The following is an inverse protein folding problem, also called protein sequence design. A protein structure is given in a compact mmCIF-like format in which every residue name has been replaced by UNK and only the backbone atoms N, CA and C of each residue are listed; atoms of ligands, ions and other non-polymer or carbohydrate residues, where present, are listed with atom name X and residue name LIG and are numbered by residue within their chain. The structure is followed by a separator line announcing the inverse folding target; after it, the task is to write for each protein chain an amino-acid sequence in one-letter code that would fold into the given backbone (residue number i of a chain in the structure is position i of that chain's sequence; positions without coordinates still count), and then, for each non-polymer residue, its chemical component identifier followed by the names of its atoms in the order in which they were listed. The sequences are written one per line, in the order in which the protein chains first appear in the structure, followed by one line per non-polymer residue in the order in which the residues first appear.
data_IF_253118184527
#
_entry.id   IF_253118184527
#
_cell.length_a   1.000
_cell.length_b   1.000
_cell.length_c   1.000
_cell.angle_alpha   90.00
_cell.angle_beta   90.00
_cell.angle_gamma   90.00
#
_symmetry.space_group_name_H-M   'P 1'
#
loop_
_entity.id
_entity.type
_entity.pdbx_description
1 polymer ?
#
# COMPACT_ATOMS: atom_id res chain seq x y z
N UNK A 1 -13.79 74.98 -37.17
CA UNK A 1 -13.35 75.39 -35.79
C UNK A 1 -14.34 73.71 -35.03
N UNK A 2 -13.85 72.71 -34.54
CA UNK A 2 -13.97 71.92 -33.23
C UNK A 2 -15.15 70.96 -32.99
N UNK A 3 -15.44 70.01 -34.16
CA UNK A 3 -15.56 68.89 -34.26
C UNK A 3 -15.95 68.22 -32.35
N UNK A 4 -16.77 68.09 -31.81
CA UNK A 4 -16.74 67.71 -30.00
C UNK A 4 -16.96 65.32 -30.81
N UNK A 5 -15.63 65.33 -30.52
CA UNK A 5 -15.37 63.72 -29.86
C UNK A 5 -16.22 63.00 -28.98
N UNK A 6 -17.22 62.49 -28.98
CA UNK A 6 -18.18 61.87 -28.11
C UNK A 6 -17.02 60.63 -28.12
N UNK A 7 -16.77 60.10 -27.10
CA UNK A 7 -15.76 59.07 -26.68
C UNK A 7 -16.74 57.78 -26.00
N UNK A 8 -17.39 57.44 -26.66
CA UNK A 8 -18.05 55.93 -26.05
C UNK A 8 -17.00 55.32 -25.48
N UNK A 9 -17.73 54.95 -23.72
CA UNK A 9 -16.78 54.30 -22.71
C UNK A 9 -17.59 53.22 -22.80
N UNK A 10 -17.62 52.01 -23.61
CA UNK A 10 -17.82 50.30 -24.01
C UNK A 10 -16.78 49.83 -21.97
N UNK A 11 -17.97 49.78 -21.38
CA UNK A 11 -17.91 48.81 -20.14
C UNK A 11 -18.03 47.51 -20.00
N UNK A 12 -17.16 46.73 -20.96
CA UNK A 12 -17.12 45.17 -21.15
C UNK A 12 -17.28 44.65 -19.81
N UNK A 13 -18.42 44.31 -19.57
CA UNK A 13 -18.60 43.74 -18.02
C UNK A 13 -17.91 41.96 -18.48
N UNK A 14 -16.67 42.24 -17.98
CA UNK A 14 -16.54 40.50 -18.00
C UNK A 14 -17.05 39.77 -17.29
N UNK A 15 -18.15 39.16 -16.96
CA UNK A 15 -18.97 38.24 -16.15
C UNK A 15 -17.93 37.06 -16.77
N UNK A 16 -17.06 36.87 -15.90
CA UNK A 16 -16.56 35.83 -16.37
C UNK A 16 -17.03 34.69 -15.35
N UNK A 17 -17.65 33.39 -15.87
CA UNK A 17 -18.17 32.18 -15.70
C UNK A 17 -17.18 32.16 -14.72
N UNK A 18 -17.18 32.39 -13.64
CA UNK A 18 -16.37 31.24 -12.51
C UNK A 18 -17.26 29.83 -12.46
N UNK A 19 -17.25 29.03 -12.85
CA UNK A 19 -17.65 27.95 -13.53
C UNK A 19 -17.26 27.69 -11.69
N UNK A 20 -18.20 27.42 -10.63
CA UNK A 20 -18.09 26.76 -9.10
C UNK A 20 -17.22 25.66 -9.45
N UNK A 21 -15.80 25.83 -9.55
CA UNK A 21 -15.54 24.20 -8.96
C UNK A 21 -15.78 23.83 -7.70
N UNK A 22 -16.24 22.42 -8.38
CA UNK A 22 -16.96 21.59 -6.85
C UNK A 22 -15.37 21.21 -6.55
N UNK A 23 -15.45 22.18 -4.87
CA UNK A 23 -14.34 22.30 -4.22
C UNK A 23 -14.81 21.20 -3.42
N UNK A 24 -13.90 20.50 -2.44
CA UNK A 24 -13.98 19.56 -1.61
C UNK A 24 -14.85 18.21 -2.36
N UNK A 25 -14.76 17.65 -2.85
CA UNK A 25 -15.19 16.57 -3.59
C UNK A 25 -13.98 15.09 -3.02
N UNK A 26 -14.69 14.25 -2.89
CA UNK A 26 -13.93 12.93 -2.47
C UNK A 26 -14.53 11.96 -4.07
N UNK A 27 -13.91 11.86 -4.93
CA UNK A 27 -14.34 10.79 -5.72
C UNK A 27 -13.39 8.94 -5.56
N UNK A 28 -14.08 7.92 -5.72
CA UNK A 28 -13.10 7.11 -5.50
C UNK A 28 -13.29 5.65 -6.49
N UNK A 29 -12.43 5.71 -7.47
CA UNK A 29 -12.35 4.20 -8.62
C UNK A 29 -11.96 3.34 -8.10
N UNK A 30 -12.82 2.16 -8.67
CA UNK A 30 -11.84 0.87 -8.24
C UNK A 30 -11.29 0.53 -9.44
N UNK A 31 -10.17 -0.05 -9.29
CA UNK A 31 -9.03 -1.10 -10.47
C UNK A 31 -9.12 -2.04 -10.69
N UNK A 32 -9.82 -2.59 -11.42
CA UNK A 32 -9.87 -4.49 -11.32
C UNK A 32 -8.66 -4.88 -12.40
N UNK A 33 -8.46 -4.24 -13.36
CA UNK A 33 -7.48 -4.78 -14.46
C UNK A 33 -6.49 -3.99 -14.76
N UNK A 34 -5.26 -4.60 -14.74
CA UNK A 34 -3.83 -3.61 -15.34
C UNK A 34 -4.04 -3.22 -15.94
N UNK A 35 -4.91 -1.59 -16.01
CA UNK A 35 -4.90 -0.65 -17.47
C UNK A 35 -4.80 0.48 -17.05
N UNK A 36 -3.02 0.89 -17.67
CA UNK A 36 -2.93 2.00 -17.88
C UNK A 36 -1.32 1.98 -17.05
N UNK A 37 -1.05 2.95 -16.00
CA UNK A 37 -0.44 3.42 -15.59
C UNK A 37 0.11 3.06 -14.00
N UNK A 38 -0.79 3.09 -13.71
CA UNK A 38 -1.11 2.53 -12.02
C UNK A 38 -0.36 1.37 -11.64
N UNK A 39 -0.18 0.14 -12.05
CA UNK A 39 0.67 -0.37 -11.36
C UNK A 39 2.02 -0.12 -11.88
N UNK A 40 2.40 0.35 -13.02
CA UNK A 40 3.87 0.69 -12.77
C UNK A 40 4.23 2.35 -12.07
N UNK A 41 3.28 3.06 -11.59
CA UNK A 41 3.45 4.26 -10.24
C UNK A 41 3.47 3.50 -9.28
N UNK A 42 2.75 2.44 -8.86
CA UNK A 42 3.11 2.23 -7.73
C UNK A 42 3.63 0.98 -7.20
N UNK A 43 4.37 0.66 -8.15
CA UNK A 43 5.45 -0.58 -8.49
C UNK A 43 6.78 0.65 -8.25
N UNK A 44 6.80 1.59 -8.58
CA UNK A 44 7.57 2.65 -8.66
C UNK A 44 7.87 2.83 -7.19
N UNK A 45 6.52 3.57 -6.65
CA UNK A 45 6.88 3.69 -5.13
C UNK A 45 6.95 2.80 -4.24
N UNK A 46 6.87 1.27 -4.72
CA UNK A 46 7.18 0.12 -3.84
C UNK A 46 8.45 -0.11 -3.89
N UNK A 47 9.39 0.12 -5.10
CA UNK A 47 10.81 -0.16 -5.51
C UNK A 47 11.62 1.06 -4.17
N UNK A 48 11.45 2.10 -4.23
CA UNK A 48 11.52 2.48 -3.06
C UNK A 48 12.04 2.22 -1.83
N UNK A 49 10.46 1.66 -1.26
CA UNK A 49 10.72 1.32 0.30
C UNK A 49 11.53 0.15 0.24
N UNK A 50 11.13 -0.94 -0.83
CA UNK A 50 12.74 -2.43 -0.47
C UNK A 50 13.70 -1.51 -0.43
N UNK A 51 14.11 -0.87 -1.21
CA UNK A 51 15.31 0.07 -1.31
C UNK A 51 15.62 0.31 -0.04
N UNK A 52 14.89 1.35 0.85
CA UNK A 52 15.41 1.82 2.10
C UNK A 52 15.35 0.56 3.20
N UNK A 53 14.34 -0.33 2.73
CA UNK A 53 14.56 -1.60 4.06
C UNK A 53 16.04 -2.28 3.60
N UNK A 54 16.59 -2.36 2.58
CA UNK A 54 17.80 -2.96 1.84
C UNK A 54 18.73 -2.22 2.64
N UNK A 55 18.91 -1.01 2.68
CA UNK A 55 19.83 0.14 2.97
C UNK A 55 20.06 -0.01 4.74
N UNK A 56 18.81 0.16 5.75
CA UNK A 56 18.19 -0.09 6.45
C UNK A 56 19.39 -1.06 6.93
N UNK A 57 18.74 -3.02 6.98
CA UNK A 57 19.44 -3.82 7.26
C UNK A 57 20.40 -4.26 6.82
N UNK A 58 21.57 -3.47 5.66
CA UNK A 58 22.70 -3.09 5.54
C UNK A 58 23.68 -2.49 6.51
N UNK A 59 22.94 -1.43 6.88
CA UNK A 59 23.73 -0.56 7.99
C UNK A 59 23.43 -1.09 9.25
N UNK A 60 22.13 -1.71 9.38
CA UNK A 60 22.14 -1.91 11.04
C UNK A 60 22.23 -3.40 11.98
N UNK A 61 22.34 -4.67 10.98
CA UNK A 61 22.32 -5.58 10.80
C UNK A 61 23.23 -6.44 9.85
N UNK A 62 24.23 -5.87 10.26
CA UNK A 62 25.40 -6.93 8.57
C UNK A 62 25.53 -8.11 9.30
N UNK A 63 25.93 -9.63 8.63
CA UNK A 63 25.62 -10.69 8.86
C UNK A 63 24.69 -11.23 9.36
N UNK A 64 23.27 -10.77 9.62
CA UNK A 64 22.11 -11.31 10.17
C UNK A 64 21.17 -12.07 9.07
N UNK A 65 21.87 -13.42 9.19
CA UNK A 65 20.51 -14.45 7.90
C UNK A 65 19.61 -15.03 8.73
N UNK A 66 18.92 -15.18 9.65
CA UNK A 66 18.26 -16.23 9.89
C UNK A 66 16.77 -16.13 9.27
N UNK A 67 16.56 -17.18 8.42
CA UNK A 67 15.83 -17.14 7.20
C UNK A 67 14.68 -17.02 7.80
N UNK A 68 13.99 -17.71 9.41
CA UNK A 68 12.72 -17.29 9.75
C UNK A 68 12.79 -15.32 9.80
N UNK A 69 13.35 -14.85 10.27
CA UNK A 69 13.98 -13.58 10.89
C UNK A 69 13.64 -12.61 9.14
N UNK A 70 14.32 -12.90 8.21
CA UNK A 70 14.30 -12.89 7.20
C UNK A 70 12.64 -12.73 6.37
N UNK A 71 12.01 -13.71 6.63
CA UNK A 71 10.55 -13.75 5.93
C UNK A 71 9.70 -12.93 6.21
N UNK A 72 9.63 -12.53 8.06
CA UNK A 72 9.49 -11.44 8.86
C UNK A 72 9.45 -10.09 7.12
N UNK A 73 10.54 -9.48 6.90
CA UNK A 73 11.30 -8.37 6.57
C UNK A 73 10.49 -8.24 5.08
N UNK A 74 10.40 -9.35 4.36
CA UNK A 74 10.12 -10.31 2.81
C UNK A 74 8.70 -9.73 2.94
N UNK A 75 8.07 -10.73 4.08
CA UNK A 75 6.58 -10.37 3.94
C UNK A 75 6.22 -9.06 4.37
N UNK A 76 6.85 -8.21 4.88
CA UNK A 76 6.41 -6.81 5.21
C UNK A 76 6.08 -5.66 3.67
N UNK A 77 7.81 -5.87 3.05
CA UNK A 77 8.32 -5.58 1.60
C UNK A 77 7.07 -6.09 0.58
N UNK A 78 6.81 -6.88 0.90
CA UNK A 78 5.87 -7.66 -0.23
C UNK A 78 4.32 -7.05 0.08
N UNK A 79 3.74 -7.00 1.26
CA UNK A 79 2.40 -6.87 1.46
C UNK A 79 1.69 -5.49 2.07
N UNK A 80 2.93 -4.94 2.49
CA UNK A 80 2.43 -3.51 3.45
C UNK A 80 1.90 -2.42 2.22
N UNK A 81 0.70 -2.13 2.77
CA UNK A 81 0.00 -0.98 1.59
C UNK A 81 0.81 -0.05 1.04
N UNK A 82 0.92 0.73 0.21
CA UNK A 82 1.19 1.92 -0.25
C UNK A 82 0.43 2.67 -1.18
N UNK A 83 0.36 4.18 -1.13
CA UNK A 83 0.04 5.39 -1.57
C UNK A 83 0.94 5.88 -2.25
N UNK A 84 0.56 6.76 -3.51
CA UNK A 84 1.25 7.58 -4.25
C UNK A 84 0.26 8.81 -4.77
N UNK A 85 0.12 9.76 -3.93
CA UNK A 85 -0.40 10.70 -3.85
C UNK A 85 0.10 11.84 -4.89
N UNK A 86 -0.51 12.47 -5.91
CA UNK A 86 -0.17 13.51 -6.71
C UNK A 86 -1.06 14.57 -6.33
N UNK A 87 -0.14 16.22 -5.79
CA UNK A 87 -1.24 17.31 -5.60
C UNK A 87 -0.77 17.86 -6.92
N UNK A 88 -2.03 18.42 -7.86
CA UNK A 88 -1.48 19.67 -9.14
C UNK A 88 -2.34 21.36 -8.05
N UNK A 89 -1.66 21.99 -8.23
CA UNK A 89 -1.93 23.20 -7.62
C UNK A 89 -1.38 24.30 -8.24
N UNK A 90 -1.91 25.69 -8.39
CA UNK A 90 -1.70 26.63 -8.95
C UNK A 90 -0.63 27.54 -8.53
N UNK A 91 0.47 27.77 -9.40
CA UNK A 91 1.27 28.84 -9.30
C UNK A 91 1.96 29.61 -10.24
N UNK A 92 1.66 31.12 -9.92
CA UNK A 92 2.71 31.35 -10.68
C UNK A 92 2.07 31.55 -12.14
N UNK A 93 0.76 31.37 -12.55
CA UNK A 93 0.25 31.40 -13.88
C UNK A 93 0.59 29.79 -14.50
N UNK A 94 1.21 28.90 -13.71
CA UNK A 94 0.91 27.61 -14.06
C UNK A 94 0.80 26.64 -13.47
N UNK A 95 0.61 25.56 -13.50
CA UNK A 95 0.43 24.08 -12.78
C UNK A 95 1.07 23.95 -12.30
N UNK A 96 1.74 23.46 -10.62
CA UNK A 96 2.94 22.41 -9.83
C UNK A 96 2.27 21.41 -9.55
N UNK A 97 3.15 20.80 -9.50
CA UNK A 97 3.02 19.28 -9.21
C UNK A 97 3.67 18.44 -7.83
N UNK A 98 3.11 18.00 -7.02
CA UNK A 98 3.92 17.72 -6.32
C UNK A 98 3.39 15.95 -5.43
N UNK A 99 4.70 15.51 -5.57
CA UNK A 99 4.43 13.92 -5.36
C UNK A 99 4.41 13.45 -3.66
N UNK A 100 3.44 12.70 -3.30
CA UNK A 100 3.85 11.67 -2.10
C UNK A 100 3.90 10.55 -2.12
N UNK A 101 5.06 9.74 -1.65
CA UNK A 101 4.98 8.46 -1.16
C UNK A 101 4.88 8.07 0.12
N UNK A 102 3.19 7.22 0.87
CA UNK A 102 3.11 6.39 1.54
C UNK A 102 3.07 5.53 1.83
N UNK A 103 3.70 4.97 3.17
CA UNK A 103 3.56 3.43 3.05
C UNK A 103 3.51 3.16 4.03
N UNK A 104 2.00 2.24 4.35
CA UNK A 104 1.50 1.51 5.32
C UNK A 104 2.54 1.05 6.81
N UNK A 105 1.49 1.23 7.86
CA UNK A 105 2.16 0.18 9.02
C UNK A 105 3.09 1.00 9.61
N UNK A 106 4.04 0.03 10.43
CA UNK A 106 4.99 0.79 11.27
C UNK A 106 6.05 1.97 10.40
N UNK A 107 7.47 2.35 11.00
CA UNK A 107 8.53 2.58 10.25
C UNK A 107 9.12 1.44 10.15
N UNK A 108 10.21 1.55 8.93
CA UNK A 108 10.78 0.69 8.80
C UNK A 108 12.19 0.34 9.73
N UNK A 109 12.59 1.04 10.39
CA UNK A 109 14.06 0.83 11.43
C UNK A 109 13.31 0.16 12.56
N UNK A 110 11.91 0.21 12.71
CA UNK A 110 11.19 -0.76 14.13
C UNK A 110 10.76 -2.40 13.16
N UNK A 111 10.47 -2.19 12.00
CA UNK A 111 10.40 -3.72 11.51
C UNK A 111 10.94 -4.43 11.34
N UNK A 112 12.32 -3.67 11.09
CA UNK A 112 13.68 -4.16 11.05
C UNK A 112 14.19 -4.81 12.61
N UNK A 113 14.41 -4.14 13.33
CA UNK A 113 14.09 -3.89 15.19
C UNK A 113 13.42 -5.23 15.88
N UNK A 114 12.06 -5.42 15.08
CA UNK A 114 10.96 -6.60 15.51
C UNK A 114 11.80 -7.96 14.44
N UNK A 115 12.42 -8.02 13.63
CA UNK A 115 12.71 -8.86 12.92
C UNK A 115 14.00 -9.43 13.43
N UNK A 116 15.32 -8.39 13.70
CA UNK A 116 16.34 -9.25 14.37
C UNK A 116 16.96 -8.53 15.81
N UNK A 117 16.30 -7.66 16.25
CA UNK A 117 16.93 -7.07 17.66
C UNK A 117 15.90 -7.86 18.90
N UNK A 118 14.95 -8.50 18.11
CA UNK A 118 14.27 -9.61 19.24
C UNK A 118 14.39 -10.90 19.99
N UNK A 119 14.04 -11.32 21.23
CA UNK A 119 14.41 -13.05 21.65
C UNK A 119 13.31 -13.77 20.17
N UNK A 120 14.38 -14.82 19.50
CA UNK A 120 13.53 -15.68 18.64
C UNK A 120 12.14 -15.70 19.11
N UNK A 121 11.14 -15.63 18.24
CA UNK A 121 9.94 -16.35 19.23
C UNK A 121 10.07 -17.74 19.99
N UNK A 122 8.83 -17.79 20.56
CA UNK A 122 8.58 -19.20 21.14
C UNK A 122 7.94 -20.04 20.39
N UNK A 123 8.37 -20.13 19.13
CA UNK A 123 7.77 -21.11 18.33
C UNK A 123 9.03 -21.71 17.41
N UNK A 124 10.23 -21.77 17.96
CA UNK A 124 11.41 -22.14 17.33
C UNK A 124 11.59 -23.63 17.55
N UNK A 125 11.56 -24.57 16.59
CA UNK A 125 12.22 -25.95 16.71
C UNK A 125 13.41 -25.86 16.92
N UNK A 126 14.20 -26.07 18.33
CA UNK A 126 15.45 -26.40 18.79
C UNK A 126 15.45 -27.72 18.17
N UNK A 127 15.88 -28.18 17.31
CA UNK A 127 16.26 -29.70 17.22
C UNK A 127 15.27 -30.20 15.96
N UNK A 128 15.92 -30.98 14.83
CA UNK A 128 15.19 -31.18 13.73
C UNK A 128 14.36 -32.76 14.60
N UNK A 129 12.99 -32.41 14.75
CA UNK A 129 11.89 -33.55 14.97
C UNK A 129 10.41 -33.27 15.47
N UNK A 130 10.41 -31.85 15.60
CA UNK A 130 8.80 -31.28 16.09
C UNK A 130 8.23 -31.22 14.56
N UNK A 131 6.97 -31.52 14.46
CA UNK A 131 6.01 -31.14 12.95
C UNK A 131 5.64 -29.85 13.16
N UNK A 132 5.40 -29.57 11.73
CA UNK A 132 5.33 -27.94 11.43
C UNK A 132 3.54 -27.23 12.17
N UNK A 133 3.86 -26.87 13.03
CA UNK A 133 2.21 -26.07 12.91
C UNK A 133 2.27 -24.80 12.30
N UNK A 134 1.29 -24.81 11.05
CA UNK A 134 1.07 -24.23 10.25
C UNK A 134 1.26 -22.22 10.77
N UNK A 135 1.44 -21.35 10.31
CA UNK A 135 1.63 -20.24 10.89
C UNK A 135 0.01 -19.37 10.55
N UNK A 136 -0.85 -19.83 11.42
CA UNK A 136 -2.07 -19.40 11.10
C UNK A 136 -1.94 -18.08 12.29
N UNK A 137 -1.49 -16.96 11.34
CA UNK A 137 -1.90 -15.48 11.88
C UNK A 137 -3.80 -15.44 11.40
N UNK A 138 -4.09 -15.79 12.46
CA UNK A 138 -5.80 -15.79 12.58
C UNK A 138 -5.73 -14.05 13.00
N UNK A 139 -6.54 -13.35 12.28
CA UNK A 139 -7.23 -12.28 12.70
C UNK A 139 -7.91 -12.20 14.10
N UNK A 140 -8.32 -13.51 14.44
CA UNK A 140 -8.62 -13.84 16.16
C UNK A 140 -7.95 -14.12 17.23
N UNK A 141 -6.13 -13.68 16.91
CA UNK A 141 -5.11 -13.68 17.91
C UNK A 141 -6.15 -12.68 19.30
N UNK A 142 -6.65 -12.62 20.42
CA UNK A 142 -7.40 -12.16 21.18
C UNK A 142 -5.99 -12.21 22.25
N UNK A 143 -5.09 -11.85 21.72
CA UNK A 143 -3.73 -11.48 22.20
C UNK A 143 -3.88 -10.23 23.03
N UNK A 144 -4.06 -9.75 24.05
CA UNK A 144 -3.55 -8.15 24.66
C UNK A 144 -2.80 -7.41 23.75
N UNK A 145 -3.99 -5.96 23.67
CA UNK A 145 -2.54 -5.56 22.51
C UNK A 145 -1.32 -5.32 23.14
N UNK A 146 -0.35 -5.46 21.86
CA UNK A 146 0.89 -5.21 21.95
C UNK A 146 1.17 -3.61 22.41
N UNK A 147 1.86 -3.71 23.82
CA UNK A 147 1.74 -2.28 24.71
C UNK A 147 2.19 -1.73 23.57
N UNK A 148 1.19 -0.20 23.59
CA UNK A 148 0.34 0.78 22.29
C UNK A 148 1.78 1.80 22.37
N UNK A 149 2.21 1.51 21.23
CA UNK A 149 3.65 2.36 20.61
C UNK A 149 2.96 3.91 20.59
N UNK A 150 3.83 4.59 21.39
CA UNK A 150 3.50 6.18 21.83
C UNK A 150 3.60 6.84 19.94
N UNK A 151 3.27 7.47 20.11
CA UNK A 151 3.23 9.01 18.63
C UNK A 151 4.84 9.21 18.54
N UNK A 152 5.10 9.62 19.65
CA UNK A 152 6.59 10.10 19.80
C UNK A 152 7.98 8.95 18.94
N UNK A 153 7.24 7.72 19.86
CA UNK A 153 8.07 6.71 19.46
C UNK A 153 8.20 6.50 17.68
N UNK A 154 6.88 6.32 17.14
CA UNK A 154 6.60 6.52 15.54
C UNK A 154 7.59 7.16 15.01
N UNK A 155 7.62 8.58 15.47
CA UNK A 155 8.06 9.96 14.72
C UNK A 155 9.35 9.64 15.04
N UNK A 156 10.01 9.31 15.90
CA UNK A 156 11.66 8.93 16.03
C UNK A 156 11.88 8.04 15.32
N UNK A 157 11.13 6.92 15.07
CA UNK A 157 11.58 6.01 13.93
C UNK A 157 11.49 6.09 12.41
N UNK A 158 10.21 7.21 11.79
CA UNK A 158 10.09 7.89 11.00
C UNK A 158 11.38 8.74 10.39
N UNK A 159 11.66 9.40 11.46
CA UNK A 159 13.10 10.05 11.26
C UNK A 159 14.12 9.41 11.09
N UNK A 160 14.67 8.08 12.12
CA UNK A 160 15.60 7.64 12.15
C UNK A 160 15.55 7.15 10.26
N UNK A 161 14.45 6.26 9.62
CA UNK A 161 14.51 6.06 8.48
C UNK A 161 14.68 7.14 7.24
N UNK A 162 14.73 8.73 7.22
CA UNK A 162 14.62 9.68 6.45
C UNK A 162 16.02 9.65 5.91
N UNK A 163 17.20 9.19 6.77
CA UNK A 163 18.26 9.23 5.94
C UNK A 163 18.26 8.20 5.04
N UNK A 164 17.61 7.27 5.02
CA UNK A 164 18.19 5.82 3.55
C UNK A 164 16.65 6.63 2.62
N UNK A 165 15.90 7.24 2.43
CA UNK A 165 15.48 7.31 1.67
C UNK A 165 15.97 8.57 0.50
N UNK A 166 16.92 8.13 -0.42
CA UNK A 166 17.93 9.04 -1.09
C UNK A 166 16.99 8.94 -2.64
N UNK A 167 17.32 10.55 -2.89
CA UNK A 167 16.94 10.49 -4.69
C UNK A 167 15.25 11.41 -4.10
N UNK A 168 14.69 11.77 -3.25
CA UNK A 168 13.89 12.59 -3.24
C UNK A 168 13.97 13.98 -2.77
N UNK A 169 12.77 14.60 -3.65
CA UNK A 169 13.27 16.57 -3.61
C UNK A 169 12.20 16.65 -2.85
N UNK A 170 11.73 18.58 -3.59
CA UNK A 170 10.42 19.10 -2.71
C UNK A 170 9.62 18.81 -3.54
N UNK A 171 9.85 18.10 -4.90
CA UNK A 171 8.38 17.86 -5.40
C UNK A 171 7.73 16.52 -5.29
N UNK A 172 8.95 15.71 -4.90
CA UNK A 172 9.03 14.14 -5.21
C UNK A 172 9.52 13.87 -3.37
N UNK A 173 8.16 13.68 -2.81
CA UNK A 173 9.07 13.68 -1.08
C UNK A 173 7.74 12.03 -0.91
N UNK A 174 8.72 11.75 0.27
CA UNK A 174 8.41 10.73 1.39
C UNK A 174 7.14 11.36 1.86
N UNK A 175 6.38 10.48 2.66
CA UNK A 175 5.10 11.35 3.24
C UNK A 175 4.91 10.26 4.36
N UNK A 176 5.86 10.56 5.94
CA UNK A 176 6.18 10.09 7.09
C UNK A 176 5.33 9.75 7.87
N UNK A 177 4.58 9.41 8.65
CA UNK A 177 4.06 9.32 10.08
C UNK A 177 4.20 10.96 10.58
N UNK A 178 3.06 11.56 10.77
CA UNK A 178 2.86 13.23 11.42
C UNK A 178 1.86 13.43 12.20
N UNK A 179 2.04 12.62 13.35
CA UNK A 179 0.79 13.63 14.09
C UNK A 179 0.80 14.77 14.75
N UNK A 180 -0.53 15.27 14.17
CA UNK A 180 -0.25 16.62 14.49
C UNK A 180 -1.62 17.58 14.88
N UNK A 181 -1.49 18.22 15.98
CA UNK A 181 -2.80 18.82 16.59
C UNK A 181 -4.04 19.72 15.57
N UNK A 182 -3.03 20.31 14.76
CA UNK A 182 -3.59 21.13 13.77
C UNK A 182 -4.33 20.38 12.26
N UNK A 183 -4.13 18.96 12.46
CA UNK A 183 -4.87 18.13 11.07
C UNK A 183 -6.40 18.27 11.52
N UNK A 184 -7.56 18.12 10.44
CA UNK A 184 -8.41 17.67 10.43
C UNK A 184 -8.81 16.44 9.93
N UNK A 185 -7.72 15.76 9.77
CA UNK A 185 -7.91 14.10 9.44
C UNK A 185 -7.42 13.59 11.04
N UNK A 186 -8.07 13.58 12.09
CA UNK A 186 -7.44 13.00 13.66
C UNK A 186 -7.02 11.84 13.23
N UNK A 187 -5.96 11.35 13.88
CA UNK A 187 -5.91 9.65 14.25
C UNK A 187 -6.84 9.68 15.23
N UNK A 188 -7.17 7.98 15.01
CA UNK A 188 -7.65 7.03 15.58
C UNK A 188 -7.76 5.15 15.72
N UNK A 189 -8.16 4.94 16.51
CA UNK A 189 -7.75 3.18 16.35
C UNK A 189 -9.36 2.79 16.36
N UNK A 190 -8.84 1.43 15.54
CA UNK A 190 -10.32 0.64 15.36
C UNK A 190 -10.04 -0.58 15.05
N UNK A 191 -10.36 -1.37 15.57
CA UNK A 191 -10.16 -2.75 15.63
C UNK A 191 -8.75 -3.33 16.13
N UNK A 192 -7.94 -2.71 16.85
CA UNK A 192 -6.60 -3.30 17.31
C UNK A 192 -5.75 -2.10 16.53
N UNK A 193 -5.66 -1.64 15.49
CA UNK A 193 -5.13 -0.86 14.07
C UNK A 193 -4.98 0.61 14.47
N UNK A 194 -4.24 1.01 14.05
CA UNK A 194 -3.87 2.51 14.35
C UNK A 194 -3.59 3.48 12.50
N UNK A 195 -4.96 3.98 12.37
CA UNK A 195 -5.08 4.11 11.17
C UNK A 195 -4.19 5.12 10.77
N UNK A 196 -4.04 5.57 11.93
CA UNK A 196 -2.94 6.98 11.86
C UNK A 196 -1.79 6.40 10.76
N UNK A 197 -1.44 5.23 10.85
CA UNK A 197 -0.16 4.57 10.31
C UNK A 197 -0.41 3.67 8.40
N UNK A 198 -2.13 4.18 8.16
CA UNK A 198 -2.62 3.88 7.04
C UNK A 198 -1.98 4.52 5.59
N UNK A 199 -1.37 4.35 4.53
CA UNK A 199 -0.62 5.29 3.49
C UNK A 199 -1.39 6.37 3.43
N UNK A 200 -2.71 6.54 3.07
CA UNK A 200 -2.83 7.02 2.58
C UNK A 200 -3.57 8.20 3.48
N UNK A 201 -3.72 8.05 4.65
CA UNK A 201 -3.98 9.04 6.18
C UNK A 201 -2.47 9.40 5.75
N UNK A 202 -1.25 8.95 6.17
CA UNK A 202 0.35 9.67 6.38
C UNK A 202 0.46 10.83 4.79
N UNK A 203 -0.22 10.11 3.85
CA UNK A 203 0.10 10.81 2.45
C UNK A 203 -0.50 12.24 2.57
N UNK A 204 -1.74 12.09 2.58
CA UNK A 204 -2.77 13.38 2.96
C UNK A 204 -2.62 14.13 4.20
N UNK A 205 -2.43 13.59 5.29
CA UNK A 205 -1.31 14.74 6.11
C UNK A 205 -0.26 15.32 5.67
N UNK A 206 0.64 14.42 5.18
CA UNK A 206 1.90 15.44 4.87
C UNK A 206 1.41 16.43 3.75
N UNK A 207 0.67 16.27 2.48
CA UNK A 207 -0.34 17.61 1.88
C UNK A 207 -0.99 18.48 3.04
N UNK A 208 -1.70 17.77 3.95
CA UNK A 208 -2.44 19.11 4.88
C UNK A 208 -1.14 20.07 5.46
N UNK A 209 0.03 19.32 6.11
CA UNK A 209 0.89 19.76 6.93
C UNK A 209 1.84 20.98 6.13
N UNK A 210 2.10 20.88 4.82
CA UNK A 210 2.86 21.94 3.50
C UNK A 210 1.52 22.91 2.94
N UNK A 211 0.26 22.53 3.26
CA UNK A 211 -0.55 23.31 3.12
C UNK A 211 -0.94 24.42 4.15
N UNK A 212 -0.90 23.92 5.53
CA UNK A 212 -0.95 24.46 6.92
C UNK A 212 0.69 25.13 7.02
N UNK A 213 1.39 25.13 6.89
CA UNK A 213 3.03 25.67 6.72
C UNK A 213 3.13 26.59 5.59
N UNK A 214 2.12 26.69 4.56
CA UNK A 214 2.11 27.69 3.65
C UNK A 214 3.30 27.34 2.84
N UNK A 215 3.65 26.23 2.17
CA UNK A 215 4.68 25.51 1.16
C UNK A 215 3.48 25.46 0.02
N UNK A 216 2.37 25.40 0.25
CA UNK A 216 1.75 24.99 -0.81
C UNK A 216 -0.19 25.78 -0.56
N UNK A 217 -0.18 25.99 -1.81
CA UNK A 217 -1.83 26.97 -2.13
C UNK A 217 -3.19 26.03 -1.74
N UNK A 218 -4.26 26.51 -1.12
CA UNK A 218 -5.23 25.40 -1.35
C UNK A 218 -6.03 25.07 -2.63
N UNK A 219 -6.67 24.31 -2.30
CA UNK A 219 -7.67 24.58 -3.61
C UNK A 219 -7.61 23.67 -5.13
N UNK A 220 -6.33 22.64 -4.95
CA UNK A 220 -5.80 21.88 -6.11
C UNK A 220 -6.23 20.45 -6.35
N UNK A 221 -5.55 19.94 -7.24
CA UNK A 221 -6.54 18.37 -7.43
C UNK A 221 -5.54 17.37 -6.71
N UNK A 222 -6.41 16.37 -6.31
CA UNK A 222 -5.28 15.45 -5.50
C UNK A 222 -5.84 14.34 -6.16
N UNK A 223 -4.50 13.73 -7.20
CA UNK A 223 -5.06 12.17 -7.93
C UNK A 223 -3.88 11.00 -6.90
N UNK A 224 -4.58 10.45 -6.37
CA UNK A 224 -4.37 9.00 -5.57
C UNK A 224 -4.34 7.72 -6.09
N UNK A 225 -3.24 6.90 -5.62
CA UNK A 225 -3.22 5.29 -6.17
C UNK A 225 -2.72 4.92 -5.30
N UNK A 226 -3.68 3.72 -4.73
CA UNK A 226 -3.66 2.86 -3.82
C UNK A 226 -3.66 1.80 -4.08
N UNK A 227 -2.72 0.99 -3.56
CA UNK A 227 -2.38 -0.77 -3.72
C UNK A 227 -3.82 -1.49 -3.20
N UNK A 228 -4.25 -0.83 -2.07
CA UNK A 228 -5.21 -0.80 -1.28
C UNK A 228 -6.72 -0.53 -1.41
N UNK A 229 -8.14 -0.74 -0.97
CA UNK A 229 -8.91 -0.18 -0.64
C UNK A 229 -8.60 0.54 0.74
N UNK A 230 -9.55 1.44 0.45
CA UNK A 230 -9.53 2.56 1.41
C UNK A 230 -10.77 2.14 2.52
N UNK A 231 -10.35 2.34 3.56
CA UNK A 231 -11.20 1.48 4.78
C UNK A 231 -12.40 2.34 5.24
N UNK A 232 -13.30 1.87 5.65
CA UNK A 232 -14.33 2.74 5.65
C UNK A 232 -14.77 3.96 6.13
N UNK A 233 -13.55 3.69 7.92
CA UNK A 233 -13.39 4.76 8.98
C UNK A 233 -12.70 5.65 8.26
N UNK A 234 -11.60 5.44 6.93
CA UNK A 234 -10.40 6.55 6.64
C UNK A 234 -11.62 7.66 5.42
N UNK A 235 -12.50 7.30 4.75
CA UNK A 235 -13.05 8.01 4.13
C UNK A 235 -13.56 9.13 4.46
N UNK A 236 -14.02 9.29 5.81
CA UNK A 236 -14.86 10.30 6.86
C UNK A 236 -13.80 11.67 7.13
N UNK A 237 -12.35 11.15 7.27
CA UNK A 237 -11.44 12.16 7.54
C UNK A 237 -11.04 12.75 6.07
N UNK A 238 -10.79 12.00 5.05
CA UNK A 238 -10.06 12.10 3.93
C UNK A 238 -11.22 13.08 3.17
N UNK A 239 -13.04 12.88 3.39
CA UNK A 239 -14.14 13.79 3.09
C UNK A 239 -13.86 15.09 3.48
N UNK A 240 -13.15 15.41 5.05
CA UNK A 240 -13.39 16.69 5.46
C UNK A 240 -11.66 17.20 5.34
N UNK A 241 -11.23 16.51 4.47
CA UNK A 241 -9.79 17.45 4.53
C UNK A 241 -10.15 18.25 3.20
N UNK A 242 -11.00 17.03 2.29
CA UNK A 242 -11.46 17.45 0.96
C UNK A 242 -12.14 19.11 1.11
N UNK A 243 -13.04 19.41 1.76
CA UNK A 243 -14.28 20.34 2.33
C UNK A 243 -13.21 21.21 2.66
N UNK A 244 -12.22 20.90 3.82
CA UNK A 244 -11.80 21.93 4.19
C UNK A 244 -10.44 22.90 3.77
N UNK A 245 -9.99 22.15 2.73
CA UNK A 245 -9.22 22.83 1.93
C UNK A 245 -9.27 22.89 0.42
N UNK A 246 -10.56 23.16 0.00
CA UNK A 246 -11.43 23.25 -1.07
C UNK A 246 -10.71 22.38 -2.26
N UNK A 247 -10.09 21.41 -2.21
CA UNK A 247 -9.43 19.85 -2.28
C UNK A 247 -10.67 18.78 -3.41
N UNK A 248 -9.73 18.81 -4.86
CA UNK A 248 -10.90 17.81 -5.62
C UNK A 248 -9.92 16.83 -5.60
N UNK A 249 -10.98 15.74 -4.65
CA UNK A 249 -9.85 14.18 -4.49
C UNK A 249 -10.19 13.20 -5.14
N UNK A 250 -9.40 12.78 -6.16
CA UNK A 250 -9.81 11.66 -6.85
C UNK A 250 -8.61 10.07 -6.42
N UNK A 251 -9.08 9.15 -5.74
CA UNK A 251 -8.73 8.12 -5.80
C UNK A 251 -8.98 6.88 -6.55
N UNK A 252 -7.84 6.02 -6.83
CA UNK A 252 -8.02 5.16 -7.40
C UNK A 252 -6.90 3.72 -6.60
N UNK A 253 -7.78 2.79 -5.90
CA UNK A 253 -8.25 1.92 -5.46
C UNK A 253 -7.83 0.72 -6.38
N UNK A 254 -6.80 -0.17 -6.14
CA UNK A 254 -6.70 -1.68 -6.60
C UNK A 254 -7.85 -2.55 -5.39
N UNK A 255 -8.42 -3.14 -5.77
CA UNK A 255 -9.23 -4.17 -5.33
C UNK A 255 -8.33 -5.88 -5.26
N UNK A 256 -8.51 -6.70 -4.09
CA UNK A 256 -7.99 -7.95 -4.29
C UNK A 256 -8.61 -9.16 -5.24
N UNK A 257 -9.77 -8.77 -5.83
CA UNK A 257 -10.59 -9.62 -6.94
C UNK A 257 -10.69 -8.82 -8.25
N UNK A 258 -11.11 -9.68 -9.42
CA UNK A 258 -11.32 -9.14 -10.88
C UNK A 258 -12.82 -9.74 -10.54
N UNK A 259 -13.92 -8.72 -10.36
CA UNK A 259 -15.62 -9.40 -10.58
C UNK A 259 -15.63 -9.78 -11.68
N UNK A 260 -16.77 -11.34 -11.69
CA UNK A 260 -16.90 -12.04 -12.45
C UNK A 260 -17.49 -11.60 -13.58
N UNK A 261 -18.17 -10.72 -14.07
CA UNK A 261 -18.43 -9.83 -15.20
C UNK A 261 -17.29 -9.55 -16.24
N UNK A 262 -16.38 -8.70 -15.82
CA UNK A 262 -14.98 -8.32 -16.33
C UNK A 262 -14.70 -9.96 -16.54
N UNK A 263 -14.15 -10.37 -15.96
CA UNK A 263 -13.42 -12.02 -16.04
C UNK A 263 -14.17 -13.05 -16.86
N UNK A 264 -15.67 -12.84 -17.44
CA UNK A 264 -16.27 -13.78 -17.95
C UNK A 264 -15.76 -12.87 -19.48
N UNK A 265 -15.71 -11.46 -19.45
CA UNK A 265 -15.54 -10.50 -20.52
C UNK A 265 -14.08 -10.99 -21.60
N UNK A 266 -13.34 -11.06 -20.11
CA UNK A 266 -11.95 -10.94 -20.91
C UNK A 266 -11.97 -12.23 -21.01
N UNK A 267 -12.60 -13.42 -20.67
CA UNK A 267 -12.34 -14.83 -21.24
C UNK A 267 -13.22 -15.04 -22.65
N UNK A 268 -14.25 -14.58 -22.66
CA UNK A 268 -14.45 -14.58 -23.91
C UNK A 268 -14.17 -13.94 -25.24
N UNK A 269 -14.05 -12.59 -24.50
CA UNK A 269 -12.81 -11.87 -25.77
C UNK A 269 -11.63 -12.55 -26.40
N UNK A 270 -11.28 -13.74 -25.61
CA UNK A 270 -9.88 -14.35 -25.66
C UNK A 270 -8.81 -13.77 -24.98
N UNK A 271 -8.86 -12.75 -24.22
CA UNK A 271 -7.69 -12.33 -24.18
C UNK A 271 -7.39 -12.69 -22.50
N UNK A 272 -8.43 -13.41 -21.63
CA UNK A 272 -7.97 -13.93 -20.55
C UNK A 272 -8.37 -15.39 -19.86
N UNK A 273 -7.47 -15.87 -19.16
CA UNK A 273 -8.29 -17.16 -18.92
C UNK A 273 -7.99 -17.23 -17.26
N UNK A 274 -8.63 -18.07 -16.77
CA UNK A 274 -8.44 -18.67 -15.46
C UNK A 274 -7.02 -19.62 -15.10
N UNK A 275 -5.77 -19.13 -14.34
CA UNK A 275 -4.77 -20.10 -13.90
C UNK A 275 -4.85 -19.80 -12.01
N UNK A 276 -4.95 -21.16 -11.27
CA UNK A 276 -4.76 -20.84 -10.18
C UNK A 276 -5.69 -20.23 -9.46
N UNK A 277 -7.08 -19.57 -10.11
CA UNK A 277 -7.77 -18.95 -9.27
C UNK A 277 -7.64 -17.38 -9.53
N UNK A 278 -6.29 -17.13 -10.52
CA UNK A 278 -6.33 -16.00 -11.18
C UNK A 278 -6.88 -15.32 -12.79
N UNK A 279 -7.41 -14.49 -12.76
CA UNK A 279 -7.32 -13.99 -14.26
C UNK A 279 -6.12 -13.55 -15.10
N UNK A 280 -5.41 -14.45 -15.78
CA UNK A 280 -4.65 -13.93 -16.14
C UNK A 280 -4.30 -13.88 -17.83
N UNK A 281 -3.42 -13.11 -18.80
CA UNK A 281 -3.37 -12.85 -19.82
C UNK A 281 -3.56 -14.44 -20.93
N UNK A 282 -3.93 -14.88 -22.11
CA UNK A 282 -4.39 -15.82 -22.25
C UNK A 282 -3.07 -16.60 -22.85
N UNK A 283 -1.78 -15.38 -23.66
CA UNK A 283 -0.62 -16.09 -24.22
C UNK A 283 -0.03 -15.61 -23.29
N UNK A 284 1.01 -14.86 -22.65
CA UNK A 284 1.86 -14.46 -21.85
C UNK A 284 1.53 -15.31 -20.28
N UNK A 285 0.68 -15.30 -20.02
CA UNK A 285 0.14 -15.87 -18.37
C UNK A 285 0.45 -14.83 -17.24
N UNK A 286 0.53 -13.63 -17.84
CA UNK A 286 0.57 -12.63 -16.69
C UNK A 286 -0.77 -12.55 -16.42
N UNK A 287 -0.90 -11.86 -15.12
CA UNK A 287 -1.86 -11.38 -14.03
C UNK A 287 -2.57 -10.34 -15.29
N UNK A 288 -3.79 -10.41 -15.04
CA UNK A 288 -4.52 -9.49 -15.85
C UNK A 288 -5.16 -8.66 -14.72
N UNK A 289 -5.20 -8.66 -13.47
CA UNK A 289 -5.81 -8.07 -11.84
C UNK A 289 -4.63 -7.25 -11.72
N UNK A 290 -4.96 -5.86 -11.46
CA UNK A 290 -4.39 -4.72 -11.42
C UNK A 290 -3.46 -4.79 -10.02
N UNK A 291 -4.43 -5.72 -8.95
CA UNK A 291 -3.40 -6.22 -8.02
C UNK A 291 -2.44 -7.33 -7.82
N UNK A 292 -3.07 -8.24 -8.46
CA UNK A 292 -2.14 -9.55 -8.91
C UNK A 292 -0.57 -9.28 -9.41
N UNK A 293 -0.83 -8.28 -10.76
CA UNK A 293 0.09 -7.72 -11.55
C UNK A 293 1.06 -7.04 -10.68
N UNK A 294 0.73 -6.45 -9.31
CA UNK A 294 1.62 -5.73 -8.31
C UNK A 294 2.43 -6.34 -7.71
N UNK A 295 1.24 -7.59 -7.10
CA UNK A 295 1.73 -8.49 -6.14
C UNK A 295 2.97 -9.40 -6.52
N UNK A 296 2.84 -9.52 -8.10
CA UNK A 296 3.72 -10.17 -9.00
C UNK A 296 5.34 -9.25 -9.06
N UNK A 297 4.94 -8.24 -9.35
CA UNK A 297 5.89 -7.00 -9.46
C UNK A 297 7.12 -7.34 -8.23
N UNK A 298 6.15 -6.49 -6.90
CA UNK A 298 6.41 -6.54 -5.73
C UNK A 298 7.65 -7.61 -5.38
N UNK A 299 7.10 -8.91 -5.37
CA UNK A 299 7.21 -9.90 -4.94
C UNK A 299 8.85 -10.22 -6.12
N UNK A 300 8.73 -10.11 -6.86
CA UNK A 300 10.49 -9.57 -8.03
C UNK A 300 11.56 -8.76 -7.20
N UNK A 301 10.64 -7.52 -7.07
CA UNK A 301 11.89 -6.75 -6.31
C UNK A 301 11.97 -6.57 -5.27
N UNK A 302 11.46 -7.61 -4.49
CA UNK A 302 11.99 -8.24 -3.00
C UNK A 302 12.80 -9.12 -3.06
N UNK A 303 12.18 -10.04 -3.93
CA UNK A 303 13.42 -11.17 -4.08
C UNK A 303 14.82 -10.59 -4.93
N UNK A 304 14.83 -9.63 -5.46
CA UNK A 304 15.94 -8.99 -6.44
C UNK A 304 16.94 -7.89 -5.12
N UNK A 305 16.42 -7.27 -4.50
CA UNK A 305 16.78 -6.52 -3.40
C UNK A 305 17.08 -7.26 -2.55
N UNK A 306 16.12 -8.01 -1.65
CA UNK A 306 16.42 -7.94 -0.24
C UNK A 306 16.65 -10.02 -0.21
N UNK A 307 16.93 -10.49 -1.08
CA UNK A 307 17.70 -11.56 -1.24
C UNK A 307 19.26 -11.56 -0.16
N UNK A 308 19.61 -12.79 0.40
CA UNK A 308 20.66 -12.65 1.11
C UNK A 308 21.93 -12.63 0.10
N UNK A 309 21.97 -13.15 -1.07
CA UNK A 309 22.95 -12.84 -2.06
C UNK A 309 23.03 -11.46 -2.53
N UNK A 310 21.79 -10.80 -2.50
CA UNK A 310 21.80 -9.44 -3.09
C UNK A 310 21.76 -8.08 -1.97
N UNK A 311 22.22 -8.74 -0.48
CA UNK A 311 22.78 -7.73 0.58
C UNK A 311 23.82 -7.58 1.10
N UNK A 312 24.56 -9.13 0.66
CA UNK A 312 25.72 -9.68 0.98
C UNK A 312 26.59 -9.89 -0.18
N UNK A 313 26.87 -9.21 -0.92
CA UNK A 313 28.08 -9.75 -2.25
C UNK A 313 28.85 -10.29 -2.03
N UNK A 314 29.25 -11.93 -2.40
CA UNK A 314 29.76 -12.74 -1.98
C UNK A 314 31.49 -11.96 -1.99
N UNK A 315 32.26 -11.54 -0.36
CA UNK A 315 33.58 -10.70 -0.97
C UNK A 315 34.09 -11.69 -1.71
N UNK A 316 34.96 -10.80 -2.82
CA UNK A 316 36.00 -11.99 -3.92
C UNK A 316 37.12 -11.91 -2.97
N UNK A 317 37.31 -13.29 -2.84
CA UNK A 317 38.83 -14.49 -2.48
C UNK A 317 38.40 -15.32 -0.97
N UNK A 318 37.07 -15.02 -0.11
CA UNK A 318 36.79 -15.57 1.01
C UNK A 318 36.07 -16.52 0.44
N UNK A 319 36.45 -17.67 0.82
CA UNK A 319 36.20 -18.76 0.96
C UNK A 319 35.42 -19.01 2.24
N UNK A 320 33.76 -18.36 1.86
CA UNK A 320 32.34 -18.59 3.11
C UNK A 320 32.16 -19.92 3.21
N UNK A 321 32.54 -20.58 4.10
CA UNK A 321 32.16 -21.85 4.63
C UNK A 321 30.96 -22.02 4.25
N UNK A 322 30.71 -22.65 2.93
CA UNK A 322 28.81 -22.94 2.61
C UNK A 322 28.01 -23.80 3.63
N UNK A 323 27.67 -22.58 4.85
CA UNK A 323 27.06 -23.61 5.56
C UNK A 323 25.38 -24.09 4.57
N UNK A 324 25.96 -25.65 4.27
CA UNK A 324 25.05 -26.08 3.52
C UNK A 324 23.86 -25.87 4.04
N UNK A 325 23.11 -25.67 3.47
CA UNK A 325 21.55 -25.00 3.31
C UNK A 325 21.06 -26.30 3.02
N UNK A 326 20.67 -27.40 4.31
CA UNK A 326 20.09 -28.67 3.92
C UNK A 326 18.73 -28.26 3.96
N UNK A 327 18.31 -27.62 2.66
CA UNK A 327 16.89 -27.92 1.92
C UNK A 327 16.63 -29.37 2.58
N UNK A 328 15.63 -29.34 3.31
CA UNK A 328 14.88 -31.34 3.31
C UNK A 328 14.12 -30.91 2.04
N UNK A 329 14.09 -32.38 1.38
CA UNK A 329 13.68 -32.69 0.23
C UNK A 329 12.20 -32.18 -0.51
N UNK A 330 11.95 -31.74 -1.39
CA UNK A 330 10.72 -31.03 -1.72
C UNK A 330 9.74 -32.22 -1.08
N UNK A 331 8.74 -31.98 -0.43
CA UNK A 331 7.64 -32.48 0.37
C UNK A 331 6.47 -32.70 -1.06
N UNK A 332 6.29 -33.67 -1.42
CA UNK A 332 5.73 -34.22 -2.56
C UNK A 332 4.29 -33.47 -2.00
N UNK A 333 3.73 -32.87 -3.41
CA UNK A 333 2.00 -32.33 -3.03
C UNK A 333 1.36 -33.64 -2.42
N UNK A 334 0.67 -33.28 -1.25
CA UNK A 334 -0.42 -34.36 -1.01
C UNK A 334 -1.53 -34.00 -1.62
N UNK A 335 -1.35 -35.07 -3.16
CA UNK A 335 -2.77 -35.18 -3.18
C UNK A 335 -3.52 -36.02 -2.61
N UNK A 336 -4.72 -35.19 -2.34
CA UNK A 336 -5.97 -35.62 -1.57
C UNK A 336 -6.75 -36.48 -2.40
N UNK A 337 -6.81 -37.64 -3.06
CA UNK A 337 -7.36 -38.38 -3.48
C UNK A 337 -8.80 -38.76 -2.94
N UNK A 338 -9.82 -38.29 -3.37
CA UNK A 338 -10.88 -38.27 -3.00
C UNK A 338 -11.55 -39.64 -3.79
N UNK A 339 -11.82 -40.35 -2.96
CA UNK A 339 -12.18 -41.89 -3.47
C UNK A 339 -13.40 -42.48 -2.59
N UNK A 340 -14.71 -41.61 -2.31
CA UNK A 340 -15.88 -41.96 -2.11
C UNK A 340 -16.56 -43.06 -1.41
N UNK A 341 -17.60 -42.64 -0.45
CA UNK A 341 -18.79 -43.57 -0.38
C UNK A 341 -18.88 -44.32 0.97
N UNK A 342 -20.23 -43.53 1.89
CA UNK A 342 -20.54 -44.11 2.64
C UNK A 342 -21.49 -42.86 2.45
N UNK A 343 -23.03 -43.10 2.30
CA UNK A 343 -24.26 -43.79 2.91
C UNK A 343 -24.85 -43.67 3.70
N UNK A 344 -26.07 -42.24 3.43
CA UNK A 344 -26.96 -41.94 4.37
C UNK A 344 -28.68 -41.89 3.76
N UNK A 345 -29.47 -42.40 4.15
CA UNK A 345 -30.89 -42.84 3.76
C UNK A 345 -31.36 -40.81 3.53
N UNK A 346 -32.22 -40.82 2.54
CA UNK A 346 -32.92 -39.38 2.77
C UNK A 346 -33.50 -39.21 3.81
N UNK A 347 -33.58 -37.48 4.75
CA UNK A 347 -34.65 -37.72 5.68
C UNK A 347 -35.82 -36.66 5.22
N UNK A 348 -37.07 -37.37 5.48
CA UNK A 348 -38.55 -36.48 4.95
C UNK A 348 -38.44 -35.08 5.26
N UNK A 349 -39.15 -34.26 4.47
CA UNK A 349 -39.05 -33.05 4.90
C UNK A 349 -40.69 -32.76 6.06
N UNK A 350 -39.81 -32.59 7.28
CA UNK A 350 -40.76 -32.00 8.38
C UNK A 350 -41.43 -30.88 7.96
N UNK A 351 -43.14 -30.78 7.99
CA UNK A 351 -44.23 -29.49 7.80
C UNK A 351 -43.52 -28.32 8.60
N UNK A 352 -43.01 -26.91 8.68
CA UNK A 352 -43.23 -26.39 9.35
C UNK A 352 -44.74 -25.56 9.02
N UNK A 353 -45.59 -25.22 10.25
CA UNK A 353 -46.83 -25.04 10.46
C UNK A 353 -46.66 -23.85 11.62
N UNK A 354 -47.05 -22.73 11.59
CA UNK A 354 -47.11 -22.14 12.44
C UNK A 354 -46.32 -21.13 13.88
N UNK A 355 -46.72 -20.00 13.63
CA UNK A 355 -47.17 -18.68 14.28
C UNK A 355 -46.06 -18.23 15.96
N UNK A 356 -45.75 -17.19 15.33
CA UNK A 356 -46.16 -15.76 15.93
C UNK A 356 -45.30 -15.01 15.84
#
# INVERSE_FOLDING_TARGET
MNTTHRVLLTAVLFAGAFAPAWAGSLAITRLHLDQGNVVALLEASSQRHVEVMRSIVQASYPGEHDARRWEIIENHARRVPIARVSYEYPVGGGTGIRTYHAVGGEPLTRVAAQAFGGRTPPATPSSAGSSPLSPTWSEDDDSPPLERVSDDELVAAEAADASHYIAMDDTDIRAPFRPSERTVMKPYWHQGSYHALDPEQKAMRALEDDILDGKLPRGGKVHAWLSSVVCATCRRPLERMAEAYDLEVTFTEMVPFVPTHITQAEITAGRGRMKAFRLVHAESGMPLGAFDALDVARDAQVRQALSPVAIEPPLRGGSSPMRTFRLGPPRPRRVTEGSSASGAPPQQPVDEAGGC
#
